data_IF_008883100199
#
_entry.id   IF_008883100199
#
_cell.length_a   1.000
_cell.length_b   1.000
_cell.length_c   1.000
_cell.angle_alpha   90.00
_cell.angle_beta   90.00
_cell.angle_gamma   90.00
#
_symmetry.space_group_name_H-M   'P 1'
#
loop_
_entity.id
_entity.type
_entity.pdbx_description
1 polymer ?
#
# COMPACT_ATOMS: atom_id res chain seq x y z
N UNK A 1 -32.65 -15.52 -9.00
CA UNK A 1 -32.10 -14.56 -8.25
C UNK A 1 -31.06 -14.03 -8.73
N UNK A 2 -30.86 -12.46 -9.20
CA UNK A 2 -30.06 -11.68 -10.16
C UNK A 2 -29.37 -11.68 -9.21
N UNK A 3 -27.91 -11.89 -9.18
CA UNK A 3 -26.29 -11.64 -8.78
C UNK A 3 -26.04 -10.36 -9.58
N UNK A 4 -25.98 -9.01 -8.65
CA UNK A 4 -25.67 -7.73 -9.44
C UNK A 4 -24.22 -8.50 -10.29
N UNK A 5 -23.87 -7.57 -10.87
CA UNK A 5 -22.27 -7.88 -11.72
C UNK A 5 -21.65 -7.53 -10.67
N UNK A 6 -20.38 -7.62 -11.03
CA UNK A 6 -19.22 -7.34 -9.89
C UNK A 6 -18.85 -6.34 -10.34
N UNK A 7 -18.71 -5.02 -9.61
CA UNK A 7 -18.06 -3.44 -10.51
C UNK A 7 -16.50 -4.44 -10.51
N UNK A 8 -15.84 -3.38 -11.16
CA UNK A 8 -14.32 -3.21 -11.26
C UNK A 8 -13.66 -2.66 -10.24
N UNK A 9 -14.65 -1.85 -9.45
CA UNK A 9 -14.36 -1.57 -7.78
C UNK A 9 -14.17 -3.15 -6.90
N UNK A 10 -14.73 -3.65 -7.07
CA UNK A 10 -14.76 -4.90 -6.35
C UNK A 10 -14.11 -5.95 -6.81
N UNK A 11 -13.56 -6.22 -8.24
CA UNK A 11 -12.85 -6.51 -8.44
C UNK A 11 -11.36 -7.02 -8.02
N UNK A 12 -10.86 -5.14 -8.06
CA UNK A 12 -9.70 -4.97 -7.57
C UNK A 12 -10.03 -5.25 -6.14
N UNK A 13 -10.75 -4.90 -5.42
CA UNK A 13 -10.62 -4.67 -4.19
C UNK A 13 -10.70 -6.36 -3.59
N UNK A 14 -11.36 -7.22 -4.10
CA UNK A 14 -11.27 -8.93 -3.97
C UNK A 14 -9.94 -9.18 -4.07
N UNK A 15 -8.95 -8.66 -5.11
CA UNK A 15 -8.00 -8.72 -5.49
C UNK A 15 -6.43 -8.21 -4.65
N UNK A 16 -6.82 -6.98 -4.02
CA UNK A 16 -6.58 -6.58 -3.14
C UNK A 16 -6.56 -7.26 -1.73
N UNK A 17 -7.55 -7.71 -1.47
CA UNK A 17 -7.16 -8.35 -0.37
C UNK A 17 -6.95 -9.70 -0.01
N UNK A 18 -7.00 -10.31 -0.97
CA UNK A 18 -5.94 -11.49 -2.03
C UNK A 18 -4.73 -11.34 -1.46
N UNK A 19 -4.12 -10.21 -2.12
CA UNK A 19 -2.67 -10.10 -2.10
C UNK A 19 -2.28 -9.63 -0.77
N UNK A 20 -2.56 -9.03 -0.06
CA UNK A 20 -2.65 -8.39 1.12
C UNK A 20 -2.76 -9.39 2.21
N UNK A 21 -3.47 -10.42 2.15
CA UNK A 21 -3.29 -11.66 2.76
C UNK A 21 -2.27 -12.78 2.89
N UNK A 22 -1.65 -12.67 1.61
CA UNK A 22 -0.54 -13.46 0.83
C UNK A 22 0.63 -12.95 1.39
N UNK A 23 0.82 -11.60 0.92
CA UNK A 23 1.86 -10.46 1.37
C UNK A 23 1.50 -9.99 2.64
N UNK A 24 1.48 -9.81 3.88
CA UNK A 24 0.88 -8.87 4.81
C UNK A 24 2.42 -8.06 5.04
N UNK A 25 3.58 -8.53 4.83
CA UNK A 25 5.01 -7.47 4.98
C UNK A 25 4.85 -6.68 4.09
N UNK A 26 3.91 -6.17 3.16
CA UNK A 26 4.19 -5.01 2.67
C UNK A 26 3.64 -3.71 3.00
N UNK A 27 2.15 -3.97 4.08
CA UNK A 27 1.80 -3.16 5.01
C UNK A 27 2.73 -2.72 6.10
N UNK A 28 3.57 -3.67 6.62
CA UNK A 28 4.37 -3.23 7.49
C UNK A 28 5.08 -2.73 6.96
N UNK A 29 6.13 -2.75 5.62
CA UNK A 29 6.95 -2.18 5.40
C UNK A 29 6.73 -0.70 4.93
N UNK A 30 5.74 -0.56 4.82
CA UNK A 30 4.87 0.91 4.06
C UNK A 30 4.89 1.91 5.61
N UNK A 31 4.53 1.18 6.51
CA UNK A 31 4.42 1.65 8.36
C UNK A 31 5.33 2.39 8.12
N UNK A 32 6.77 1.06 7.85
CA UNK A 32 8.29 1.73 8.40
C UNK A 32 8.73 2.59 7.51
N UNK A 33 8.52 2.50 6.40
CA UNK A 33 8.81 3.66 5.55
C UNK A 33 8.25 4.84 5.58
N UNK A 34 6.58 5.26 5.69
CA UNK A 34 6.55 6.11 5.89
C UNK A 34 7.13 7.09 7.60
N UNK A 35 7.26 6.03 8.59
CA UNK A 35 7.60 6.58 9.75
C UNK A 35 8.70 7.14 9.77
N UNK A 36 9.88 6.78 8.87
CA UNK A 36 11.56 7.01 8.42
C UNK A 36 10.80 8.61 8.11
N UNK A 37 10.26 8.74 7.18
CA UNK A 37 10.21 9.66 6.29
C UNK A 37 9.53 10.82 7.24
N UNK A 38 8.39 10.47 7.93
CA UNK A 38 8.14 11.61 9.04
C UNK A 38 9.04 12.24 10.08
N UNK A 39 9.91 10.87 10.83
CA UNK A 39 11.19 11.54 11.75
C UNK A 39 11.77 11.96 11.60
N UNK A 40 12.39 12.33 10.42
CA UNK A 40 13.21 12.97 9.49
C UNK A 40 12.44 14.43 9.62
N UNK A 41 11.58 14.97 10.13
CA UNK A 41 10.90 15.79 10.38
C UNK A 41 9.65 16.33 8.63
N UNK A 42 9.45 15.33 7.96
CA UNK A 42 8.73 15.83 6.14
C UNK A 42 7.36 16.11 7.27
N UNK A 43 6.64 16.98 6.70
CA UNK A 43 5.19 16.73 7.04
C UNK A 43 4.28 15.97 6.44
N UNK A 44 4.43 15.66 5.27
CA UNK A 44 3.96 14.81 4.58
C UNK A 44 4.72 13.59 3.71
N UNK A 45 3.46 12.66 2.82
CA UNK A 45 4.40 11.85 2.03
C UNK A 45 3.78 11.70 0.83
N UNK A 46 4.02 11.64 -0.16
CA UNK A 46 2.72 10.66 -1.36
C UNK A 46 2.86 9.05 -1.29
N UNK A 47 1.68 8.55 -1.42
CA UNK A 47 1.86 7.24 -1.61
C UNK A 47 2.22 6.67 -3.01
N UNK A 48 2.43 7.57 -4.04
CA UNK A 48 2.97 7.39 -5.20
C UNK A 48 4.28 7.30 -5.19
N UNK A 49 5.15 8.16 -4.10
CA UNK A 49 6.79 7.83 -4.14
C UNK A 49 6.75 6.84 -2.94
N UNK A 50 6.22 6.65 -2.16
CA UNK A 50 6.75 5.71 -1.13
C UNK A 50 6.40 4.20 -2.05
N UNK A 51 5.61 3.82 -2.85
CA UNK A 51 5.45 2.77 -3.61
C UNK A 51 6.33 2.63 -4.14
N UNK A 52 6.69 3.51 -5.48
CA UNK A 52 7.61 3.62 -6.27
C UNK A 52 9.19 3.29 -5.41
N UNK A 53 9.15 4.01 -4.20
CA UNK A 53 10.38 3.93 -3.34
C UNK A 53 10.26 2.20 -3.29
N UNK A 54 9.51 1.62 -2.49
CA UNK A 54 9.81 -0.04 -2.19
C UNK A 54 9.68 -1.01 -3.33
N UNK A 55 9.34 -0.14 -4.50
CA UNK A 55 9.52 -0.62 -6.15
C UNK A 55 10.77 -0.95 -6.13
N UNK A 56 10.97 0.10 -6.10
CA UNK A 56 13.32 0.16 -6.55
C UNK A 56 14.21 -0.69 -5.63
N UNK A 57 13.42 -1.04 -4.06
CA UNK A 57 13.88 -1.33 -3.63
C UNK A 57 13.90 -2.89 -3.49
N UNK A 58 13.18 -3.25 -3.62
CA UNK A 58 12.74 -4.62 -3.77
C UNK A 58 13.46 -5.42 -5.05
N UNK A 59 13.02 -4.48 -6.11
CA UNK A 59 13.98 -4.95 -7.85
C UNK A 59 14.99 -5.19 -7.52
N UNK A 60 16.25 -4.26 -6.50
CA UNK A 60 17.70 -4.17 -6.27
C UNK A 60 18.03 -5.04 -5.42
N UNK A 61 17.12 -5.08 -4.59
CA UNK A 61 17.52 -6.25 -3.60
C UNK A 61 16.93 -7.97 -3.52
N UNK A 62 16.26 -8.42 -4.07
CA UNK A 62 15.51 -9.53 -4.88
C UNK A 62 15.60 -10.28 -5.83
N UNK A 63 16.01 -11.10 -6.15
CA UNK A 63 15.88 -11.62 -7.74
C UNK A 63 14.85 -11.91 -8.41
N UNK A 64 13.27 -12.40 -7.57
CA UNK A 64 12.01 -12.56 -7.98
C UNK A 64 10.91 -11.42 -6.67
N UNK A 65 11.48 -10.18 -7.08
CA UNK A 65 10.10 -9.26 -6.46
C UNK A 65 8.81 -9.38 -6.21
N UNK A 66 8.28 -9.19 -5.38
CA UNK A 66 6.68 -9.36 -5.27
C UNK A 66 6.12 -7.97 -5.93
N UNK A 67 5.37 -8.71 -6.78
CA UNK A 67 4.67 -7.72 -8.33
C UNK A 67 3.74 -6.41 -7.36
N UNK A 68 3.67 -5.23 -7.55
CA UNK A 68 2.86 -4.45 -6.96
C UNK A 68 2.17 -3.49 -7.84
N UNK A 69 1.23 -3.90 -7.90
CA UNK A 69 0.12 -3.36 -8.70
C UNK A 69 -0.49 -1.92 -7.89
N UNK A 70 -0.65 -0.99 -9.33
CA UNK A 70 -0.62 0.59 -8.74
C UNK A 70 -1.84 0.76 -7.89
N UNK A 71 -3.11 -0.17 -8.68
CA UNK A 71 -4.54 0.13 -8.00
C UNK A 71 -4.25 -0.39 -6.42
N UNK A 72 -3.42 -0.68 -5.95
CA UNK A 72 -3.59 -1.28 -4.64
C UNK A 72 -3.15 0.01 -3.52
N UNK A 73 -2.45 1.33 -4.11
CA UNK A 73 -1.94 2.57 -3.53
C UNK A 73 -3.24 3.16 -2.11
N UNK A 74 -4.11 3.22 -2.64
CA UNK A 74 -5.44 4.26 -1.95
C UNK A 74 -5.58 3.17 -1.03
N UNK A 75 -5.83 1.84 -1.15
CA UNK A 75 -6.37 0.89 -0.37
C UNK A 75 -5.41 0.81 0.87
N UNK A 76 -4.19 0.82 0.58
CA UNK A 76 -3.10 0.44 1.52
C UNK A 76 -2.79 1.90 2.28
N UNK A 77 -2.81 3.39 1.44
CA UNK A 77 -3.25 4.53 2.26
C UNK A 77 -4.23 4.16 3.42
N UNK A 78 -5.37 3.70 3.24
CA UNK A 78 -6.52 3.40 4.26
C UNK A 78 -6.29 2.51 5.41
N UNK A 79 -5.22 1.78 5.04
CA UNK A 79 -4.76 0.92 6.00
C UNK A 79 -3.68 1.16 6.92
N UNK A 80 -3.02 2.06 6.54
CA UNK A 80 -1.90 3.22 7.23
C UNK A 80 -2.68 3.63 8.12
N UNK A 81 -3.77 4.21 7.31
CA UNK A 81 -4.33 5.57 8.48
C UNK A 81 -5.11 5.02 9.39
N UNK A 82 -5.80 3.68 9.38
CA UNK A 82 -6.07 2.81 10.15
C UNK A 82 -5.16 2.53 11.60
N UNK A 83 -4.18 2.20 11.41
CA UNK A 83 -2.91 1.68 11.92
C UNK A 83 -2.15 3.25 12.87
N UNK A 84 -2.00 3.66 12.20
CA UNK A 84 -1.63 5.64 12.26
C UNK A 84 -2.77 6.83 12.32
N UNK A 85 -3.76 6.96 13.08
CA UNK A 85 -4.71 7.67 13.14
C UNK A 85 -4.01 9.07 12.41
N UNK A 86 -2.94 9.32 13.37
CA UNK A 86 -2.13 10.88 13.50
C UNK A 86 -1.58 10.87 12.18
N UNK A 87 -1.82 10.02 11.02
CA UNK A 87 -1.14 9.93 9.58
C UNK A 87 -2.32 10.65 8.80
N UNK A 88 -3.52 10.72 9.50
CA UNK A 88 -4.70 10.99 8.45
C UNK A 88 -4.75 12.17 7.24
N UNK A 89 -3.60 13.26 7.62
CA UNK A 89 -3.48 13.97 7.09
C UNK A 89 -2.33 14.83 6.09
N UNK A 90 -1.53 12.86 6.67
CA UNK A 90 0.39 13.34 6.16
C UNK A 90 0.32 12.75 4.85
N UNK A 91 -1.06 12.19 3.80
CA UNK A 91 -0.71 11.23 2.73
C UNK A 91 -1.54 12.81 1.63
#
# INVERSE_FOLDING_TARGET
VTTAPHTRYDSIQRRFEAFHAEHPEVLDRLEMMAGEWFDLGHPSISIGMLWEAMRWLDGVNQPEPVRLNDHYRSRYVRLLIQRRPEWAERF
#
